data_IF_891818382347
#
_entry.id   IF_891818382347
#
_cell.length_a   1.000
_cell.length_b   1.000
_cell.length_c   1.000
_cell.angle_alpha   90.00
_cell.angle_beta   90.00
_cell.angle_gamma   90.00
#
_symmetry.space_group_name_H-M   'P 1'
#
loop_
_entity.id
_entity.type
_entity.pdbx_description
1 polymer ?
#
# COMPACT_ATOMS: atom_id res chain seq x y z
N UNK A 1 26.94 -10.96 -7.84
CA UNK A 1 27.36 -10.22 -8.15
C UNK A 1 26.86 -9.18 -7.39
N UNK A 2 26.58 -8.92 -6.95
CA UNK A 2 26.13 -8.49 -6.74
C UNK A 2 25.42 -7.21 -6.66
N UNK A 3 25.54 -7.15 -7.17
CA UNK A 3 24.76 -6.78 -7.01
C UNK A 3 23.90 -6.35 -6.81
N UNK A 4 23.83 -6.30 -6.54
CA UNK A 4 22.77 -6.64 -6.28
C UNK A 4 22.66 -5.17 -5.60
N UNK A 5 22.81 -5.41 -5.47
CA UNK A 5 23.19 -4.56 -5.13
C UNK A 5 22.46 -3.47 -5.22
N UNK A 6 21.69 -2.92 -5.63
CA UNK A 6 20.77 -2.27 -5.62
C UNK A 6 19.81 -2.49 -5.33
N UNK A 7 19.90 -2.88 -3.82
CA UNK A 7 18.79 -3.36 -2.95
C UNK A 7 18.00 -1.99 -2.64
N UNK A 8 17.04 -1.16 -3.04
CA UNK A 8 16.44 -0.01 -2.23
C UNK A 8 16.57 -0.42 -0.55
N UNK A 9 17.27 0.23 -0.13
CA UNK A 9 17.17 0.54 1.49
C UNK A 9 15.96 1.06 1.54
N UNK A 10 15.37 0.72 2.96
CA UNK A 10 14.55 0.95 3.58
C UNK A 10 15.03 1.87 4.73
N UNK A 11 14.79 3.06 4.63
CA UNK A 11 14.73 4.15 6.10
C UNK A 11 13.97 3.83 7.29
N UNK A 12 15.25 3.83 7.96
CA UNK A 12 14.41 3.40 9.74
C UNK A 12 12.74 3.56 9.80
N UNK A 13 12.27 4.73 9.51
CA UNK A 13 11.08 5.49 9.55
C UNK A 13 10.36 4.17 8.90
N UNK A 14 10.29 3.78 7.82
CA UNK A 14 9.66 2.79 6.76
C UNK A 14 10.02 1.43 7.23
N UNK A 15 11.37 0.99 7.85
CA UNK A 15 10.92 -0.22 8.02
C UNK A 15 10.50 -0.50 9.64
N UNK A 16 10.02 0.58 10.23
CA UNK A 16 9.44 0.61 11.40
C UNK A 16 7.92 0.55 10.72
N UNK A 17 7.54 1.30 10.04
CA UNK A 17 6.00 1.39 9.70
C UNK A 17 5.77 -0.23 9.52
N UNK A 18 6.50 -0.78 8.13
CA UNK A 18 6.68 -1.89 7.42
C UNK A 18 6.39 -3.06 9.10
N UNK A 19 7.41 -3.15 10.11
CA UNK A 19 7.12 -3.92 10.76
C UNK A 19 6.00 -3.56 12.20
N UNK A 20 5.87 -2.63 12.21
CA UNK A 20 4.25 -2.39 13.38
C UNK A 20 3.68 -3.24 12.18
N UNK A 21 3.29 -2.79 11.19
CA UNK A 21 2.36 -3.79 10.15
C UNK A 21 2.04 -5.50 10.33
N UNK A 22 3.53 -5.50 10.22
CA UNK A 22 3.92 -7.27 10.15
C UNK A 22 3.28 -7.85 11.70
N UNK A 23 3.82 -6.80 12.50
CA UNK A 23 3.43 -7.39 14.42
C UNK A 23 1.51 -7.18 14.42
N UNK A 24 1.31 -6.49 13.84
CA UNK A 24 -0.87 -6.08 13.91
C UNK A 24 -1.15 -7.34 13.03
N UNK A 25 -0.64 -7.95 11.87
CA UNK A 25 -1.21 -9.01 11.24
C UNK A 25 -0.78 -10.41 11.70
N UNK A 26 -0.07 -10.49 12.87
CA UNK A 26 0.14 -11.36 13.65
C UNK A 26 -0.99 -12.16 14.46
N UNK A 27 -2.13 -11.32 14.87
CA UNK A 27 -3.16 -11.57 15.53
C UNK A 27 -4.30 -10.64 14.77
N UNK A 28 -4.15 -10.09 13.85
CA UNK A 28 -5.60 -9.25 13.65
C UNK A 28 -5.19 -9.42 11.48
N UNK A 29 -6.42 -9.18 11.13
CA UNK A 29 -6.51 -9.10 9.46
C UNK A 29 -6.08 -8.02 8.58
N UNK A 30 -6.22 -7.12 9.38
CA UNK A 30 -5.87 -5.67 8.35
C UNK A 30 -5.44 -4.66 9.23
N UNK A 31 -4.76 -4.12 8.20
CA UNK A 31 -3.77 -2.65 8.62
C UNK A 31 -4.26 -1.73 7.70
N UNK A 32 -3.96 -0.76 8.29
CA UNK A 32 -3.78 0.43 7.01
C UNK A 32 -2.81 1.83 7.52
N UNK A 33 -1.84 1.26 6.39
CA UNK A 33 -0.72 2.50 6.77
C UNK A 33 -0.86 3.41 5.91
N UNK A 34 -1.04 4.72 7.30
CA UNK A 34 -0.79 6.35 6.46
C UNK A 34 0.35 6.86 6.07
N UNK A 35 0.64 7.47 5.69
CA UNK A 35 1.99 7.40 4.70
C UNK A 35 1.60 8.72 3.90
N UNK A 36 2.45 9.66 4.58
CA UNK A 36 1.80 11.13 3.31
C UNK A 36 2.86 11.36 2.20
N UNK A 37 2.49 12.17 1.34
CA UNK A 37 2.97 12.20 0.13
C UNK A 37 4.58 12.52 0.65
N UNK A 38 5.83 12.11 -0.52
CA UNK A 38 7.20 12.07 0.25
C UNK A 38 7.42 11.05 0.60
N UNK A 39 6.76 10.37 1.92
CA UNK A 39 7.60 9.17 2.02
C UNK A 39 8.16 8.09 2.27
N UNK A 40 7.92 8.00 1.07
CA UNK A 40 8.58 6.52 0.20
C UNK A 40 7.37 5.80 -0.11
N UNK A 41 6.18 5.93 -0.06
CA UNK A 41 5.41 4.77 0.02
C UNK A 41 5.36 3.49 -0.77
N UNK A 42 6.09 4.11 -2.03
CA UNK A 42 6.35 2.98 -3.19
C UNK A 42 7.27 1.72 -2.49
N UNK A 43 8.33 2.55 -1.63
CA UNK A 43 9.40 0.74 -1.41
C UNK A 43 8.85 0.50 -0.54
N UNK A 44 8.08 0.83 0.42
CA UNK A 44 6.86 0.32 1.70
C UNK A 44 6.40 -0.83 1.03
N UNK A 45 5.36 -0.42 0.34
CA UNK A 45 4.63 -1.15 -1.07
C UNK A 45 5.66 -2.61 -1.34
N UNK A 46 6.31 -2.36 -2.51
CA UNK A 46 7.33 -3.00 -2.02
C UNK A 46 7.86 -3.87 -2.20
N UNK A 47 8.33 -3.37 -0.53
CA UNK A 47 8.99 -4.58 0.98
C UNK A 47 7.98 -5.46 1.05
N UNK A 48 6.21 -4.91 1.38
CA UNK A 48 5.87 -5.41 1.61
C UNK A 48 4.97 -7.25 0.59
N UNK A 49 5.02 -6.46 -0.64
CA UNK A 49 4.77 -7.30 -1.66
C UNK A 49 5.51 -8.38 -1.99
N UNK A 50 7.22 -7.86 -1.66
CA UNK A 50 8.30 -8.80 -1.81
C UNK A 50 8.41 -9.96 -0.66
N UNK A 51 8.09 -9.75 -0.05
CA UNK A 51 8.33 -10.00 1.68
C UNK A 51 7.22 -11.22 1.38
N UNK A 52 5.70 -10.94 1.36
CA UNK A 52 4.57 -12.24 0.60
C UNK A 52 5.35 -13.21 -0.31
N UNK A 53 5.63 -12.58 -1.47
CA UNK A 53 5.53 -13.62 -2.76
C UNK A 53 6.89 -14.20 -2.35
N UNK A 54 8.22 -13.99 -1.74
CA UNK A 54 9.12 -14.58 -1.46
C UNK A 54 8.73 -15.72 -0.37
N UNK A 55 8.02 -15.72 0.85
CA UNK A 55 7.29 -16.83 1.48
C UNK A 55 6.54 -17.79 0.47
N UNK A 56 5.97 -17.69 -1.02
CA UNK A 56 5.47 -18.61 -1.86
C UNK A 56 4.00 -18.22 -2.14
N UNK A 57 3.85 -17.12 -1.06
CA UNK A 57 2.53 -16.73 -1.12
C UNK A 57 1.90 -15.70 -2.39
N UNK A 58 0.98 -16.21 -2.57
CA UNK A 58 0.14 -15.18 -4.13
C UNK A 58 -0.58 -13.89 -3.58
N UNK A 59 -0.47 -12.42 -4.48
CA UNK A 59 -0.92 -11.06 -4.03
C UNK A 59 -2.10 -10.89 -5.22
N UNK A 60 -3.08 -10.42 -3.79
CA UNK A 60 -3.99 -9.26 -5.06
C UNK A 60 -3.78 -7.90 -4.75
N UNK A 61 -3.27 -7.16 -5.62
CA UNK A 61 -2.74 -6.12 -5.89
C UNK A 61 -4.13 -5.05 -6.07
N UNK A 62 -4.77 -4.28 -4.81
CA UNK A 62 -5.66 -3.49 -5.90
C UNK A 62 -5.32 -1.97 -6.18
N UNK A 63 -5.37 -1.68 -7.04
CA UNK A 63 -5.23 -0.07 -7.70
C UNK A 63 -6.39 0.66 -7.65
N UNK A 64 -6.71 2.29 -7.13
CA UNK A 64 -7.70 2.46 -7.33
C UNK A 64 -8.28 3.05 -9.31
N UNK A 65 -7.42 3.26 -9.65
CA UNK A 65 -8.10 3.37 -11.32
C UNK A 65 -6.47 2.31 -12.27
N UNK A 66 -6.90 1.66 -13.01
CA UNK A 66 -6.65 0.84 -14.42
C UNK A 66 -5.30 1.12 -14.65
N UNK A 67 -5.23 2.80 -14.61
CA UNK A 67 -4.16 3.68 -15.52
C UNK A 67 -2.53 3.07 -14.44
N UNK A 68 -2.85 3.12 -13.08
CA UNK A 68 -2.18 3.14 -12.36
C UNK A 68 -1.49 1.52 -12.19
N UNK A 69 -1.92 0.54 -12.64
CA UNK A 69 -1.67 -1.10 -12.54
C UNK A 69 0.00 -0.84 -13.53
N UNK A 70 0.25 -0.16 -14.55
CA UNK A 70 1.53 -0.60 -15.12
C UNK A 70 2.83 0.39 -14.20
N UNK A 71 2.34 1.51 -13.46
CA UNK A 71 3.20 2.06 -12.26
C UNK A 71 3.47 1.16 -11.20
N UNK A 72 2.35 0.19 -10.90
CA UNK A 72 2.57 -0.44 -9.81
C UNK A 72 3.99 -1.93 -10.52
N UNK A 73 3.25 -2.29 -11.84
CA UNK A 73 4.37 -2.93 -11.96
C UNK A 73 5.77 -3.08 -12.15
N UNK A 74 5.74 -1.65 -12.82
CA UNK A 74 7.47 -0.91 -12.83
C UNK A 74 8.05 -1.02 -11.35
N UNK A 75 7.29 -0.74 -10.47
CA UNK A 75 7.82 -0.57 -9.36
C UNK A 75 7.90 -1.96 -8.36
N UNK A 76 7.52 -2.80 -8.62
CA UNK A 76 7.58 -3.90 -8.31
C UNK A 76 9.03 -4.91 -9.13
N UNK A 77 8.88 -4.59 -10.06
CA UNK A 77 9.90 -5.19 -11.08
C UNK A 77 11.07 -4.66 -10.40
N UNK A 78 11.04 -3.44 -10.75
CA UNK A 78 12.23 -2.45 -9.94
C UNK A 78 12.90 -3.05 -8.78
N UNK A 79 12.27 -3.59 -7.91
CA UNK A 79 12.52 -3.93 -6.70
C UNK A 79 12.61 -6.02 -6.57
N UNK A 80 12.56 -6.39 -8.18
CA UNK A 80 12.82 -8.21 -7.53
C UNK A 80 11.75 -8.96 -7.51
N UNK A 81 11.16 -8.11 -7.68
CA UNK A 81 9.54 -8.78 -7.49
C UNK A 81 9.17 -9.49 -8.27
N UNK A 82 8.75 -11.08 -8.42
CA UNK A 82 8.49 -11.83 -9.31
C UNK A 82 6.61 -11.67 -9.71
N UNK A 83 6.37 -10.91 -10.04
CA UNK A 83 4.94 -10.87 -10.73
C UNK A 83 3.68 -11.80 -10.98
N UNK A 84 4.50 -13.29 -11.68
CA UNK A 84 4.09 -14.34 -11.20
C UNK A 84 2.58 -14.79 -10.42
N UNK A 85 3.25 -13.92 -9.31
CA UNK A 85 2.60 -14.65 -8.06
C UNK A 85 1.60 -13.20 -7.38
N UNK A 86 1.15 -12.35 -8.54
CA UNK A 86 1.18 -10.82 -8.38
C UNK A 86 -0.10 -10.40 -9.32
N UNK A 87 -1.66 -10.90 -8.92
CA UNK A 87 -2.50 -9.99 -9.70
C UNK A 87 -2.54 -8.63 -9.46
N UNK A 88 -2.71 -8.07 -10.65
CA UNK A 88 -2.44 -6.58 -9.94
C UNK A 88 -3.54 -5.73 -10.76
N UNK A 89 -4.91 -5.65 -9.99
CA UNK A 89 -6.04 -5.17 -10.92
C UNK A 89 -6.46 -3.94 -10.18
N UNK A 90 -7.72 -3.34 -11.21
CA UNK A 90 -8.64 -2.02 -10.57
C UNK A 90 -9.81 -2.63 -9.41
N UNK A 91 -9.99 -1.81 -8.92
CA UNK A 91 -10.88 -2.36 -7.97
C UNK A 91 -11.87 -2.68 -8.38
N UNK A 92 -12.73 -2.06 -9.35
CA UNK A 92 -13.69 -2.73 -10.26
C UNK A 92 -13.11 -4.25 -10.84
N UNK A 93 -11.82 -4.16 -12.03
CA UNK A 93 -12.13 -5.51 -11.97
C UNK A 93 -11.80 -6.96 -11.16
N UNK A 94 -11.25 -6.39 -10.13
CA UNK A 94 -11.20 -7.06 -8.95
C UNK A 94 -12.90 -7.55 -8.91
N UNK A 95 -13.20 -6.65 -8.28
CA UNK A 95 -14.81 -7.02 -8.01
C UNK A 95 -15.58 -8.32 -9.03
N UNK A 96 -15.15 -7.82 -10.21
CA UNK A 96 -15.73 -8.64 -11.13
C UNK A 96 -14.96 -10.00 -11.29
N UNK A 97 -14.19 -10.08 -11.36
CA UNK A 97 -13.39 -11.44 -11.58
C UNK A 97 -12.73 -12.21 -10.40
N UNK A 98 -13.01 -11.67 -8.88
CA UNK A 98 -12.83 -12.35 -7.83
C UNK A 98 -12.69 -14.07 -7.69
N UNK A 99 -13.92 -14.32 -8.33
CA UNK A 99 -14.12 -15.66 -8.83
C UNK A 99 -13.33 -16.29 -9.28
N UNK A 100 -12.71 -15.64 -10.47
CA UNK A 100 -11.71 -16.33 -11.07
C UNK A 100 -10.40 -16.82 -10.64
N UNK A 101 -9.95 -15.77 -9.30
CA UNK A 101 -8.32 -15.76 -9.25
C UNK A 101 -8.06 -16.62 -8.13
N UNK A 102 -7.27 -16.87 -7.78
CA UNK A 102 -6.20 -17.85 -6.82
C UNK A 102 -6.45 -17.23 -5.87
N UNK A 103 -6.87 -17.71 -4.64
CA UNK A 103 -6.70 -16.69 -3.51
C UNK A 103 -6.11 -16.68 -2.91
N UNK A 104 -6.09 -14.85 -2.80
CA UNK A 104 -5.01 -14.40 -2.47
C UNK A 104 -4.27 -14.50 -0.54
N UNK A 105 -3.05 -14.76 -0.31
CA UNK A 105 -2.52 -14.78 1.02
C UNK A 105 -2.91 -13.31 1.67
N UNK A 106 -2.85 -12.25 0.81
CA UNK A 106 -2.68 -11.11 1.18
C UNK A 106 -3.63 -9.97 0.26
N UNK A 107 -4.10 -9.37 0.73
CA UNK A 107 -4.67 -8.25 -0.62
C UNK A 107 -4.34 -7.11 -0.28
N UNK A 108 -3.69 -5.85 -0.77
CA UNK A 108 -2.51 -4.69 -0.76
C UNK A 108 -3.63 -3.88 -1.66
N UNK A 109 -3.86 -2.93 -0.84
CA UNK A 109 -4.32 -1.76 -1.65
C UNK A 109 -3.81 -0.59 -1.42
N UNK A 110 -3.68 0.21 -2.82
CA UNK A 110 -2.97 1.50 -2.95
C UNK A 110 -3.99 2.76 -2.53
N UNK A 111 -3.92 3.53 -2.31
CA UNK A 111 -4.71 5.01 -2.32
C UNK A 111 -6.04 4.65 -1.77
N UNK A 112 -5.90 3.59 -0.50
CA UNK A 112 -7.53 3.58 0.18
C UNK A 112 -8.59 4.82 0.42
N UNK A 113 -9.40 4.93 -0.50
CA UNK A 113 -10.13 5.89 -0.25
C UNK A 113 -11.76 5.61 0.83
N UNK A 114 -12.17 6.71 1.71
CA UNK A 114 -13.15 5.97 2.42
C UNK A 114 -14.13 5.77 1.80
N UNK A 115 -14.09 6.46 0.74
CA UNK A 115 -15.53 6.86 -0.25
C UNK A 115 -15.77 5.17 -1.05
N UNK A 116 -14.74 4.51 -0.63
CA UNK A 116 -14.42 2.78 -1.61
C UNK A 116 -14.93 2.02 -0.86
N UNK A 117 -15.43 2.12 0.40
CA UNK A 117 -14.99 0.97 1.51
C UNK A 117 -15.53 0.20 1.54
N UNK A 118 -17.16 0.48 1.03
CA UNK A 118 -17.88 -0.73 0.82
C UNK A 118 -17.35 -1.71 -0.67
N UNK A 119 -16.84 -1.04 -1.61
CA UNK A 119 -16.06 -2.55 -2.98
C UNK A 119 -14.70 -3.21 -1.84
N UNK A 120 -14.14 -2.35 -1.47
CA UNK A 120 -12.97 -3.30 -0.69
C UNK A 120 -13.57 -4.28 0.28
N UNK A 121 -14.57 -3.77 1.38
CA UNK A 121 -15.31 -4.84 2.15
C UNK A 121 -16.11 -5.94 1.59
N UNK A 122 -15.92 -5.89 0.32
CA UNK A 122 -17.08 -6.76 -0.48
C UNK A 122 -15.63 -8.00 -1.21
N UNK A 123 -14.81 -7.09 -1.38
CA UNK A 123 -13.22 -7.56 -2.31
C UNK A 123 -13.19 -8.73 -0.75
N UNK A 124 -13.32 -7.94 0.46
CA UNK A 124 -12.46 -8.63 1.25
C UNK A 124 -13.18 -9.74 2.07
N UNK A 125 -14.55 -9.69 1.87
CA UNK A 125 -15.48 -10.75 2.74
C UNK A 125 -15.40 -12.08 1.68
N UNK A 126 -15.24 -11.84 0.28
CA UNK A 126 -14.82 -12.74 -0.37
C UNK A 126 -13.96 -13.91 0.14
N UNK A 127 -12.79 -13.22 0.50
CA UNK A 127 -11.63 -14.09 0.57
C UNK A 127 -11.15 -13.36 1.90
N UNK A 128 -11.72 -14.14 3.16
CA UNK A 128 -11.98 -14.15 4.08
C UNK A 128 -10.57 -14.65 4.97
N UNK A 129 -9.96 -15.27 4.76
CA UNK A 129 -8.90 -15.72 5.01
C UNK A 129 -7.73 -14.79 4.56
N UNK A 130 -7.78 -14.17 3.61
CA UNK A 130 -6.37 -13.20 3.28
C UNK A 130 -6.42 -11.88 4.31
N UNK A 131 -5.18 -11.44 4.18
CA UNK A 131 -4.50 -10.17 5.33
C UNK A 131 -5.04 -8.98 4.19
N UNK A 132 -5.05 -8.14 5.15
CA UNK A 132 -5.35 -6.50 4.40
C UNK A 132 -4.50 -5.79 4.75
N UNK A 133 -3.47 -5.43 4.02
CA UNK A 133 -2.77 -3.83 3.73
C UNK A 133 -3.16 -2.64 3.26
N UNK A 134 -3.52 -1.88 3.54
CA UNK A 134 -3.95 -0.63 3.02
C UNK A 134 -2.77 0.44 2.87
N UNK A 135 -2.84 0.92 1.78
CA UNK A 135 -1.71 2.39 1.88
C UNK A 135 -2.50 4.02 1.55
N UNK A 136 -2.41 4.61 2.34
CA UNK A 136 -3.31 6.05 1.71
C UNK A 136 -2.35 7.34 2.28
N UNK A 137 -1.99 8.25 1.74
CA UNK A 137 -2.10 9.36 2.22
C UNK A 137 -3.03 10.34 3.21
N UNK A 138 -4.29 9.88 2.46
CA UNK A 138 -4.96 10.89 3.11
C UNK A 138 -5.26 10.41 4.19
N UNK A 139 -5.63 11.32 5.67
CA UNK A 139 -5.39 11.07 6.85
C UNK A 139 -6.82 10.65 6.94
N UNK A 140 -6.86 9.03 7.07
CA UNK A 140 -8.26 8.06 8.26
C UNK A 140 -8.29 8.82 9.65
N UNK A 141 -9.44 8.91 10.36
CA UNK A 141 -9.77 8.87 11.59
C UNK A 141 -9.78 7.06 11.93
N UNK A 142 -9.07 6.32 13.09
CA UNK A 142 -9.16 5.12 12.96
C UNK A 142 -10.38 5.04 13.86
N UNK A 143 -11.62 5.85 14.37
CA UNK A 143 -12.93 6.08 15.10
C UNK A 143 -14.33 6.09 13.61
N UNK A 144 -13.52 6.54 12.30
CA UNK A 144 -14.57 6.86 11.39
C UNK A 144 -15.48 5.51 10.88
N UNK A 145 -16.49 6.19 10.50
CA UNK A 145 -16.92 4.92 9.75
C UNK A 145 -16.76 4.46 8.96
N UNK A 146 -16.81 2.96 8.50
CA UNK A 146 -16.24 2.50 7.60
C UNK A 146 -15.07 1.80 7.24
N UNK A 147 -13.80 2.70 8.64
CA UNK A 147 -12.84 2.39 8.66
C UNK A 147 -12.36 0.62 9.57
N UNK A 148 -13.31 0.53 10.53
CA UNK A 148 -13.34 -0.62 11.21
C UNK A 148 -14.18 -1.83 10.68
N UNK A 149 -14.46 -1.69 9.57
CA UNK A 149 -15.62 -2.66 8.41
C UNK A 149 -14.40 -3.50 7.62
N UNK A 150 -13.01 -2.92 7.63
CA UNK A 150 -12.10 -3.21 6.40
C UNK A 150 -10.63 -3.06 6.82
N UNK A 151 -10.71 -2.45 8.09
CA UNK A 151 -9.67 -2.39 8.80
C UNK A 151 -9.24 -2.76 10.00
N UNK A 152 -8.52 -3.27 10.81
CA UNK A 152 -8.24 -3.80 12.52
C UNK A 152 -7.66 -2.44 13.34
N UNK A 153 -6.55 -2.02 12.52
CA UNK A 153 -5.61 -1.20 13.04
C UNK A 153 -5.16 -0.06 11.59
N UNK A 154 -4.70 1.17 12.61
CA UNK A 154 -3.44 2.28 11.70
C UNK A 154 -2.46 2.36 12.12
N UNK A 155 -1.78 2.52 11.26
CA UNK A 155 -0.02 2.43 11.82
C UNK A 155 0.33 3.73 10.67
N UNK A 156 0.37 5.19 11.96
CA UNK A 156 0.75 6.28 11.34
C UNK A 156 2.44 6.91 10.79
N UNK A 157 2.70 7.10 9.55
CA UNK A 157 4.32 7.58 9.51
C UNK A 157 3.86 9.16 9.71
N UNK A 158 5.61 9.62 9.69
CA UNK A 158 5.52 10.97 10.06
C UNK A 158 4.87 11.78 9.40
N UNK A 159 5.51 12.67 10.02
CA UNK A 159 4.46 14.16 9.38
C UNK A 159 5.20 14.53 7.69
N UNK A 160 4.63 15.13 6.82
CA UNK A 160 5.25 15.94 6.08
C UNK A 160 6.40 16.75 6.64
N UNK A 161 5.93 17.42 7.22
CA UNK A 161 6.99 18.77 7.94
C UNK A 161 8.25 17.77 8.52
N UNK A 162 8.14 16.55 9.37
CA UNK A 162 9.28 15.82 9.96
C UNK A 162 10.39 15.10 8.73
N UNK A 163 9.84 15.09 7.74
CA UNK A 163 10.34 14.41 6.66
C UNK A 163 11.12 15.52 6.12
N UNK A 164 10.73 16.51 6.13
CA UNK A 164 11.37 17.73 5.01
C UNK A 164 12.70 18.27 6.05
N UNK A 165 12.03 18.32 7.40
CA UNK A 165 13.26 18.73 8.66
C UNK A 165 14.47 17.48 8.74
N UNK A 166 14.09 16.52 8.29
CA UNK A 166 14.67 15.35 8.83
C UNK A 166 15.54 14.85 7.23
N UNK A 167 15.37 15.37 6.09
CA UNK A 167 15.82 15.65 4.96
C UNK A 167 15.79 14.00 4.25
N UNK A 168 14.41 13.67 4.41
CA UNK A 168 14.02 12.36 4.03
C UNK A 168 12.60 12.38 3.09
N UNK A 169 12.32 13.34 2.80
CA UNK A 169 11.53 13.42 1.50
C UNK A 169 12.22 12.90 -0.01
N UNK A 170 11.36 12.01 -0.63
CA UNK A 170 11.94 11.06 -1.76
C UNK A 170 11.90 12.78 -2.79
N UNK A 171 12.38 12.69 -4.10
CA UNK A 171 12.82 13.91 -4.74
C UNK A 171 11.60 13.44 -5.78
N UNK A 172 10.70 12.30 -5.97
CA UNK A 172 9.81 12.50 -6.69
C UNK A 172 8.37 12.56 -6.32
N UNK A 173 8.97 12.30 -4.60
CA UNK A 173 7.18 12.59 -3.78
C UNK A 173 6.98 13.85 -3.48
N UNK A 174 8.59 15.16 -3.62
CA UNK A 174 8.37 16.56 -3.30
C UNK A 174 7.94 16.74 -4.51
N UNK A 175 7.95 16.47 -5.70
CA UNK A 175 7.23 17.13 -6.75
C UNK A 175 5.55 17.19 -6.76
N UNK A 176 4.83 16.06 -6.31
CA UNK A 176 3.57 15.68 -5.82
C UNK A 176 3.40 16.45 -4.87
N UNK A 177 3.94 16.46 -3.58
CA UNK A 177 3.60 17.73 -2.62
C UNK A 177 3.61 19.09 -3.14
N UNK A 178 4.28 19.80 -3.95
CA UNK A 178 4.75 21.16 -4.56
C UNK A 178 2.89 21.29 -4.87
N UNK A 179 3.05 20.46 -6.13
CA UNK A 179 1.64 20.19 -7.02
C UNK A 179 0.48 20.03 -6.25
N UNK A 180 0.47 19.49 -5.13
CA UNK A 180 -1.11 19.34 -4.17
C UNK A 180 -0.84 20.87 -3.53
N UNK A 181 -0.18 21.31 -2.44
CA UNK A 181 0.27 22.65 -2.19
C UNK A 181 -0.79 23.83 -3.06
N UNK A 182 0.00 23.75 -4.60
CA UNK A 182 -0.43 25.00 -5.28
C UNK A 182 -1.68 24.75 -5.14
N UNK A 183 -2.29 23.18 -5.46
CA UNK A 183 -3.85 23.06 -6.27
C UNK A 183 -4.70 23.72 -4.87
N UNK A 184 -4.32 23.79 -3.67
CA UNK A 184 -4.76 24.00 -2.53
C UNK A 184 -4.71 25.68 -2.65
N UNK A 185 -3.88 26.60 -3.14
CA UNK A 185 -3.56 28.14 -3.09
C UNK A 185 -4.76 28.56 -4.67
N UNK A 186 -5.15 27.77 -5.55
CA UNK A 186 -6.27 28.07 -6.56
C UNK A 186 -7.34 27.76 -6.12
N UNK A 187 -7.33 27.41 -4.95
CA UNK A 187 -9.14 27.14 -4.53
C UNK A 187 -9.39 28.30 -3.53
#
# INVERSE_FOLDING_TARGET
>A
SVMWMTTFKLYDYQEKLVDQARHILLNKSGVLIQSPPGSGKSVMIAEVVKNAVNKGNHILFIVHRKELSHQIKNTLTKHDVDLSQVDILSEKRAKNIMHKLTPPKIIVTDETHRSRAKTYKDIYDYFPNALRVGFTATPWRANSKGFTDIYDEMVKGPSVEWLINNNKLADYDYKSVVLADESKLKK
#
